data_IF_816053116878
#
_entry.id   IF_816053116878
#
_cell.length_a   1.000
_cell.length_b   1.000
_cell.length_c   1.000
_cell.angle_alpha   90.00
_cell.angle_beta   90.00
_cell.angle_gamma   90.00
#
_symmetry.space_group_name_H-M   'P 1'
#
loop_
_entity.id
_entity.type
_entity.pdbx_description
1 polymer ?
#
# COMPACT_ATOMS: atom_id res chain seq x y z
N UNK A 1 -1.28 -15.42 6.03
CA UNK A 1 0.06 -15.45 7.05
C UNK A 1 1.38 -16.43 6.92
N UNK A 2 0.98 -18.09 6.45
CA UNK A 2 2.03 -19.13 6.56
C UNK A 2 2.84 -18.50 5.35
N UNK A 3 2.41 -18.35 4.04
CA UNK A 3 3.35 -17.64 2.76
C UNK A 3 4.47 -17.46 3.33
N UNK A 4 4.42 -15.87 3.92
CA UNK A 4 5.31 -14.89 4.21
C UNK A 4 6.69 -15.69 5.60
N UNK A 5 6.02 -16.28 6.66
CA UNK A 5 6.67 -17.48 7.23
C UNK A 5 7.61 -18.35 6.35
N UNK A 6 6.90 -18.84 5.58
CA UNK A 6 7.90 -20.15 4.56
C UNK A 6 8.82 -19.02 3.86
N UNK A 7 7.97 -18.08 3.37
CA UNK A 7 9.50 -17.29 2.55
C UNK A 7 10.59 -16.63 3.64
N UNK A 8 10.07 -16.47 4.70
CA UNK A 8 11.31 -15.87 5.59
C UNK A 8 12.20 -16.99 6.00
N UNK A 9 11.86 -18.14 6.35
CA UNK A 9 12.03 -19.54 6.99
C UNK A 9 13.21 -19.97 5.53
N UNK A 10 12.60 -19.89 4.59
CA UNK A 10 13.92 -20.42 3.27
C UNK A 10 14.34 -19.64 2.44
N UNK A 11 14.33 -18.02 2.81
CA UNK A 11 15.27 -17.14 2.86
C UNK A 11 16.62 -17.59 3.45
N UNK A 12 16.29 -17.47 4.37
CA UNK A 12 16.81 -17.55 5.67
C UNK A 12 17.85 -19.07 5.81
N UNK A 13 17.32 -19.59 5.22
CA UNK A 13 18.32 -21.27 5.20
C UNK A 13 19.13 -21.09 3.81
N UNK A 14 18.80 -20.07 3.26
CA UNK A 14 19.67 -19.91 1.81
C UNK A 14 20.27 -19.35 2.20
N UNK A 15 20.41 -17.76 2.78
CA UNK A 15 21.39 -17.08 3.36
C UNK A 15 22.63 -17.77 4.28
N UNK A 16 21.55 -18.82 4.93
CA UNK A 16 22.82 -19.52 5.91
C UNK A 16 23.47 -20.61 5.34
N UNK A 17 23.19 -20.99 4.35
CA UNK A 17 23.88 -21.98 3.56
C UNK A 17 24.87 -21.54 2.56
N UNK A 18 24.62 -19.90 2.33
CA UNK A 18 25.95 -19.34 1.58
C UNK A 18 26.70 -18.58 2.21
N UNK A 19 26.38 -19.03 3.86
CA UNK A 19 27.53 -18.11 4.64
C UNK A 19 27.06 -17.03 4.62
N UNK A 20 26.50 -16.29 4.66
CA UNK A 20 26.07 -14.61 3.83
C UNK A 20 26.25 -14.08 5.55
N UNK A 21 25.75 -14.49 6.49
CA UNK A 21 25.89 -14.09 7.39
C UNK A 21 27.36 -14.28 8.18
N UNK A 22 28.13 -13.17 9.03
CA UNK A 22 28.80 -13.41 9.68
C UNK A 22 28.45 -13.98 11.46
N UNK A 23 28.21 -14.58 11.66
CA UNK A 23 27.34 -15.08 12.84
C UNK A 23 27.87 -14.17 14.38
N UNK A 24 29.14 -13.88 14.03
CA UNK A 24 29.84 -13.26 15.40
C UNK A 24 30.15 -11.95 14.88
N UNK A 25 29.66 -11.25 13.68
CA UNK A 25 29.20 -10.04 13.42
C UNK A 25 28.10 -9.72 13.94
N UNK A 26 26.90 -10.72 13.41
CA UNK A 26 25.73 -10.31 13.92
C UNK A 26 25.43 -10.20 15.45
N UNK A 27 26.21 -11.43 15.80
CA UNK A 27 25.89 -11.62 17.39
C UNK A 27 26.20 -9.97 18.34
N UNK A 28 27.95 -9.26 17.87
CA UNK A 28 27.96 -8.02 17.94
C UNK A 28 26.91 -6.89 17.71
N UNK A 29 26.51 -6.76 16.80
CA UNK A 29 25.63 -5.83 16.36
C UNK A 29 24.13 -5.92 17.22
N UNK A 30 23.62 -7.41 17.18
CA UNK A 30 22.72 -7.92 18.34
C UNK A 30 22.92 -6.98 19.65
N UNK A 31 24.04 -7.79 20.19
CA UNK A 31 24.58 -7.23 21.64
C UNK A 31 24.32 -6.00 22.01
N UNK A 32 24.11 -4.66 20.33
CA UNK A 32 24.16 -3.44 20.93
C UNK A 32 22.95 -2.63 20.43
N UNK A 33 22.00 -3.83 19.84
CA UNK A 33 20.46 -3.05 19.58
C UNK A 33 19.81 -3.05 21.23
N UNK A 34 19.55 -1.83 21.35
CA UNK A 34 18.58 -1.58 22.18
C UNK A 34 16.88 -1.80 21.69
N UNK A 35 16.46 -2.83 21.94
CA UNK A 35 14.82 -3.08 21.89
C UNK A 35 13.66 -2.80 22.41
N UNK A 36 14.06 -2.24 23.45
CA UNK A 36 13.22 -1.29 24.11
C UNK A 36 12.27 -0.07 23.52
N UNK A 37 11.02 -0.74 22.87
CA UNK A 37 10.33 0.74 22.77
C UNK A 37 10.23 1.73 23.98
N UNK A 38 10.22 3.48 23.16
CA UNK A 38 9.85 4.26 23.94
C UNK A 38 8.99 4.19 25.07
N UNK A 39 8.19 3.36 25.34
CA UNK A 39 7.93 3.46 26.63
C UNK A 39 8.68 2.62 27.98
N UNK A 40 8.42 3.88 28.76
CA UNK A 40 9.53 3.83 29.70
C UNK A 40 9.81 2.90 30.85
N UNK A 41 9.14 1.59 30.78
CA UNK A 41 9.39 0.76 31.72
C UNK A 41 11.30 0.26 31.80
N UNK A 42 11.62 0.48 32.38
CA UNK A 42 12.83 0.33 32.86
C UNK A 42 13.04 -1.14 33.30
N UNK A 43 12.68 -2.20 32.46
CA UNK A 43 12.92 -3.44 32.51
C UNK A 43 13.90 -3.57 31.35
N UNK A 44 15.52 -3.97 31.74
CA UNK A 44 16.38 -4.19 31.20
C UNK A 44 16.15 -5.91 30.77
N UNK A 45 15.84 -6.57 29.73
CA UNK A 45 16.02 -7.50 28.97
C UNK A 45 17.12 -7.84 27.95
N UNK A 46 18.31 -7.61 28.72
CA UNK A 46 19.16 -7.88 27.36
C UNK A 46 18.57 -9.36 27.07
N UNK A 47 18.62 -9.28 25.45
CA UNK A 47 18.92 -10.34 24.83
C UNK A 47 19.21 -10.98 25.33
N UNK A 48 19.80 -12.27 26.00
CA UNK A 48 20.60 -12.89 26.80
C UNK A 48 21.32 -14.25 25.60
N UNK A 49 21.08 -13.45 24.09
CA UNK A 49 21.87 -14.34 23.09
C UNK A 49 22.91 -13.98 23.28
N UNK A 50 23.88 -14.93 24.08
CA UNK A 50 25.41 -14.92 24.43
C UNK A 50 26.14 -15.71 22.77
N UNK A 51 27.42 -15.76 22.00
CA UNK A 51 27.76 -16.42 21.38
C UNK A 51 27.59 -17.38 21.26
N UNK A 52 27.21 -18.10 22.55
CA UNK A 52 27.28 -19.73 23.02
C UNK A 52 25.91 -20.61 22.37
N UNK A 53 24.65 -19.52 21.95
CA UNK A 53 23.09 -20.23 21.40
C UNK A 53 23.27 -19.87 19.98
N UNK A 54 23.89 -20.36 19.60
CA UNK A 54 23.64 -19.99 18.03
C UNK A 54 21.87 -20.42 17.52
N UNK A 55 21.60 -21.69 17.99
CA UNK A 55 20.00 -21.47 17.48
C UNK A 55 18.82 -20.38 18.06
N UNK A 56 19.45 -19.76 18.96
CA UNK A 56 18.93 -19.09 18.94
C UNK A 56 19.05 -17.63 18.81
N UNK A 57 20.19 -17.38 17.83
CA UNK A 57 20.79 -15.92 17.14
C UNK A 57 20.18 -15.99 15.70
N UNK A 58 19.95 -17.71 15.39
CA UNK A 58 19.44 -18.30 13.76
C UNK A 58 17.80 -17.70 14.27
N UNK A 59 17.09 -18.04 15.26
CA UNK A 59 15.76 -17.66 15.26
C UNK A 59 15.44 -16.65 15.21
N UNK A 60 16.45 -15.72 15.78
CA UNK A 60 16.46 -14.01 16.32
C UNK A 60 16.47 -13.32 14.57
N UNK A 61 17.11 -13.93 14.28
CA UNK A 61 17.80 -13.37 12.38
C UNK A 61 16.21 -13.47 11.59
N UNK A 62 16.23 -14.62 11.50
CA UNK A 62 14.80 -15.47 11.27
C UNK A 62 13.91 -14.65 11.68
N UNK A 63 13.42 -14.53 12.86
CA UNK A 63 12.40 -13.06 13.50
C UNK A 63 12.30 -11.83 12.83
N UNK A 64 13.63 -11.25 12.13
CA UNK A 64 13.41 -9.90 11.88
C UNK A 64 13.27 -9.90 10.52
N UNK A 65 13.63 -11.06 9.65
CA UNK A 65 13.56 -11.22 8.04
C UNK A 65 12.07 -11.38 8.12
N UNK A 66 11.43 -12.03 8.81
CA UNK A 66 9.73 -12.54 8.94
C UNK A 66 9.07 -10.51 9.21
N UNK A 67 9.69 -10.16 9.89
CA UNK A 67 9.22 -8.94 10.42
C UNK A 67 9.16 -7.88 9.47
N UNK A 68 9.97 -8.00 8.70
CA UNK A 68 10.57 -6.82 7.24
C UNK A 68 9.78 -7.18 6.36
N UNK A 69 9.94 -8.47 6.06
CA UNK A 69 8.78 -8.69 4.78
C UNK A 69 7.33 -8.42 4.94
N UNK A 70 6.81 -8.85 6.44
CA UNK A 70 5.89 -8.30 6.84
C UNK A 70 5.38 -6.83 6.77
N UNK A 71 6.12 -6.05 7.07
CA UNK A 71 6.45 -4.55 6.68
C UNK A 71 6.42 -4.32 5.26
N UNK A 72 7.16 -5.07 4.43
CA UNK A 72 7.24 -4.87 3.02
C UNK A 72 5.84 -4.85 2.05
N UNK A 73 4.74 -6.05 2.70
CA UNK A 73 3.79 -6.08 2.31
C UNK A 73 2.75 -4.78 2.70
N UNK A 74 2.80 -4.07 3.26
CA UNK A 74 1.97 -3.08 4.02
C UNK A 74 1.93 -1.77 4.16
N UNK A 75 3.55 -1.46 4.05
CA UNK A 75 4.04 -0.20 3.95
C UNK A 75 5.34 0.22 3.16
N UNK A 76 5.42 -0.91 2.06
CA UNK A 76 5.96 -0.22 1.11
C UNK A 76 5.61 0.48 0.16
N UNK A 77 6.23 1.55 -0.67
CA UNK A 77 5.19 2.68 -1.44
C UNK A 77 6.26 2.11 -2.75
N UNK A 78 5.16 1.88 -3.53
CA UNK A 78 6.15 2.31 -5.34
C UNK A 78 6.57 3.25 -5.50
N UNK A 79 7.89 3.33 -5.66
CA UNK A 79 8.22 4.49 -6.52
C UNK A 79 8.19 4.49 -8.26
N UNK A 80 7.56 5.40 -8.80
CA UNK A 80 7.00 5.62 -9.78
C UNK A 80 7.56 6.62 -10.77
N UNK A 81 7.92 6.16 -12.07
CA UNK A 81 8.44 7.11 -13.49
C UNK A 81 7.07 7.57 -14.37
N UNK A 82 7.51 8.82 -14.96
CA UNK A 82 6.57 9.18 -15.92
C UNK A 82 6.94 8.51 -17.28
N UNK A 83 6.32 7.58 -17.36
CA UNK A 83 6.93 7.05 -19.16
C UNK A 83 5.77 7.81 -20.17
N UNK A 84 6.33 8.00 -21.24
CA UNK A 84 5.68 8.76 -22.46
C UNK A 84 5.64 7.74 -23.52
N UNK A 85 4.17 7.03 -24.20
CA UNK A 85 4.55 6.66 -25.36
C UNK A 85 3.42 6.93 -26.40
N UNK A 86 4.04 7.39 -27.82
CA UNK A 86 3.56 7.36 -28.81
C UNK A 86 3.05 5.63 -29.55
N UNK A 87 2.26 5.62 -29.92
CA UNK A 87 1.82 4.38 -30.34
C UNK A 87 2.13 4.16 -32.23
N UNK A 88 2.32 5.17 -32.55
CA UNK A 88 2.92 5.25 -33.99
C UNK A 88 4.04 6.34 -34.26
N UNK A 89 4.63 6.15 -35.13
CA UNK A 89 5.57 7.64 -35.19
C UNK A 89 4.70 8.93 -35.81
N UNK A 90 3.56 9.04 -36.47
CA UNK A 90 2.73 9.84 -36.85
C UNK A 90 1.59 10.53 -35.88
N UNK A 91 1.22 9.27 -34.68
CA UNK A 91 0.52 9.94 -33.96
C UNK A 91 0.33 11.32 -32.91
N UNK A 92 -0.78 12.01 -33.20
CA UNK A 92 -1.08 13.50 -32.42
C UNK A 92 -1.03 12.98 -30.99
N UNK A 93 -1.44 11.79 -30.41
CA UNK A 93 -1.95 11.97 -29.05
C UNK A 93 -0.51 11.07 -28.34
N UNK A 94 0.14 11.37 -27.58
CA UNK A 94 1.15 11.27 -26.57
C UNK A 94 0.13 10.59 -25.25
N UNK A 95 0.20 9.48 -25.15
CA UNK A 95 0.07 8.54 -23.61
C UNK A 95 0.79 8.71 -22.71
N UNK A 96 0.81 9.01 -21.45
CA UNK A 96 1.59 9.79 -20.43
C UNK A 96 1.06 8.18 -19.38
N UNK A 97 2.43 7.44 -19.02
CA UNK A 97 1.80 6.34 -17.82
C UNK A 97 2.67 6.55 -16.31
N UNK A 98 2.22 5.73 -15.21
CA UNK A 98 2.70 5.56 -13.83
C UNK A 98 3.44 4.17 -14.41
N UNK A 99 4.77 4.40 -14.05
CA UNK A 99 5.42 2.94 -14.15
C UNK A 99 6.22 2.75 -12.93
N UNK A 100 5.86 1.86 -12.17
CA UNK A 100 6.75 1.43 -10.94
C UNK A 100 8.49 0.52 -11.23
N UNK A 101 8.95 1.60 -10.65
CA UNK A 101 10.46 1.32 -11.48
C UNK A 101 11.29 0.91 -10.14
N UNK A 102 11.01 1.18 -8.67
CA UNK A 102 11.39 0.55 -7.93
C UNK A 102 10.30 0.37 -6.27
N UNK A 103 10.80 -0.02 -5.02
CA UNK A 103 9.68 0.34 -3.96
C UNK A 103 10.61 0.37 -2.78
N UNK A 104 10.12 1.15 -2.42
CA UNK A 104 10.99 1.46 -0.51
C UNK A 104 10.24 1.67 0.55
N UNK A 105 10.49 1.30 2.00
CA UNK A 105 9.63 2.05 2.93
C UNK A 105 10.22 3.50 3.53
N UNK A 106 9.04 3.99 3.27
CA UNK A 106 8.90 5.55 4.25
C UNK A 106 8.63 5.23 5.26
N UNK A 107 9.39 5.45 6.48
CA UNK A 107 8.61 5.29 8.18
C UNK A 107 7.36 6.65 8.29
N UNK A 108 7.65 7.27 7.83
CA UNK A 108 6.51 8.76 8.34
C UNK A 108 5.27 8.60 7.08
N UNK A 109 5.26 7.96 6.50
CA UNK A 109 4.60 7.87 5.14
C UNK A 109 3.63 6.71 5.47
N UNK A 110 4.54 5.60 6.30
CA UNK A 110 4.03 4.66 6.53
C UNK A 110 2.96 4.91 7.76
N UNK A 111 2.72 5.72 8.47
CA UNK A 111 2.08 6.12 9.41
C UNK A 111 0.18 6.92 8.85
N UNK A 112 0.50 7.27 7.54
CA UNK A 112 -0.28 7.72 6.50
C UNK A 112 -1.90 7.01 6.66
N UNK A 113 -2.81 6.77 7.11
CA UNK A 113 -3.98 5.55 7.11
C UNK A 113 -4.59 5.64 5.26
N UNK A 114 -5.74 4.57 4.98
CA UNK A 114 -5.67 4.84 3.37
C UNK A 114 -7.57 5.67 3.63
N UNK A 115 -7.63 6.31 2.63
CA UNK A 115 -9.12 6.35 2.04
C UNK A 115 -8.90 6.20 0.51
N UNK A 116 -10.10 5.60 0.23
CA UNK A 116 -10.19 5.81 -1.31
C UNK A 116 -10.52 7.00 -2.05
N UNK A 117 -10.96 8.17 -0.99
CA UNK A 117 -11.12 9.29 -1.43
C UNK A 117 -10.15 9.95 -1.03
N UNK A 118 -8.78 10.49 -1.05
CA UNK A 118 -7.48 10.89 0.21
C UNK A 118 -7.78 12.54 0.19
N UNK A 119 -6.88 12.95 1.37
CA UNK A 119 -6.69 14.65 1.47
C UNK A 119 -5.62 14.52 0.90
N UNK A 120 -4.60 13.72 0.88
CA UNK A 120 -3.55 13.86 0.24
C UNK A 120 -2.86 13.27 -1.06
N UNK A 121 -2.01 13.64 -1.77
CA UNK A 121 -1.75 12.71 -2.84
C UNK A 121 0.46 12.76 -2.96
N UNK A 122 0.91 11.54 -2.90
CA UNK A 122 2.73 11.07 -2.44
C UNK A 122 2.78 11.05 -4.25
N UNK A 123 3.91 11.59 -4.51
CA UNK A 123 5.16 11.42 -5.83
C UNK A 123 6.13 11.34 -5.46
N UNK A 124 6.92 11.26 -6.45
CA UNK A 124 8.55 11.25 -6.52
C UNK A 124 9.25 11.97 -7.70
N UNK A 125 8.97 13.13 -7.49
CA UNK A 125 9.27 14.37 -8.15
C UNK A 125 11.08 14.18 -8.53
N UNK A 126 11.64 13.47 -7.83
CA UNK A 126 13.14 13.73 -7.40
C UNK A 126 13.54 12.36 -7.07
N UNK A 127 13.18 11.40 -8.03
CA UNK A 127 14.22 10.02 -7.70
C UNK A 127 13.34 9.69 -6.65
N UNK A 128 14.16 8.88 -5.90
CA UNK A 128 13.21 7.96 -4.27
C UNK A 128 13.01 9.05 -3.53
N UNK A 129 13.09 10.56 -3.36
CA UNK A 129 12.57 11.18 -2.20
C UNK A 129 10.69 10.98 -3.00
N UNK A 130 10.29 10.59 -1.75
CA UNK A 130 8.75 11.11 -1.23
C UNK A 130 8.44 12.03 -1.47
N UNK A 131 7.37 12.58 -1.88
CA UNK A 131 6.46 14.00 -1.61
C UNK A 131 5.11 14.16 -1.50
N UNK A 132 4.49 15.15 -0.13
CA UNK A 132 3.40 14.25 -0.31
C UNK A 132 2.85 16.07 -0.31
N UNK A 133 1.73 15.63 -0.23
CA UNK A 133 1.03 17.08 -0.57
C UNK A 133 -0.35 17.08 -0.29
N UNK A 134 -1.02 18.02 -0.09
CA UNK A 134 -2.33 18.16 0.42
C UNK A 134 -3.16 18.69 -1.08
N UNK A 135 -4.00 17.79 -1.52
CA UNK A 135 -5.00 17.99 -2.22
C UNK A 135 -6.62 18.62 -1.93
N UNK A 136 -6.46 18.73 -0.94
CA UNK A 136 -7.72 19.68 -0.05
C UNK A 136 -7.36 20.81 0.99
N UNK A 137 -8.48 21.33 1.66
CA UNK A 137 -8.27 22.10 3.09
C UNK A 137 -8.39 20.76 4.25
N UNK A 138 -7.18 20.55 4.81
CA UNK A 138 -7.34 19.76 6.70
C UNK A 138 -7.41 20.78 7.47
N UNK A 139 -7.81 20.10 8.27
CA UNK A 139 -8.43 20.55 9.24
C UNK A 139 -7.23 20.65 10.65
N UNK A 140 -6.93 21.58 11.71
CA UNK A 140 -6.40 21.01 12.50
C UNK A 140 -7.09 19.95 13.22
N UNK A 141 -6.01 18.76 13.69
CA UNK A 141 -7.04 17.73 14.22
C UNK A 141 -7.18 16.58 12.87
N UNK A 142 -7.47 17.04 12.37
CA UNK A 142 -7.72 16.24 11.22
C UNK A 142 -7.09 15.03 10.63
N UNK A 143 -7.40 14.21 10.09
CA UNK A 143 -6.26 12.78 9.67
C UNK A 143 -5.90 13.15 8.21
N UNK A 144 -4.56 12.74 7.99
CA UNK A 144 -4.00 12.93 6.67
C UNK A 144 -4.05 11.10 5.97
N UNK A 145 -4.97 11.62 5.25
CA UNK A 145 -5.04 10.03 4.55
C UNK A 145 -4.48 10.13 3.34
N UNK A 146 -4.19 8.80 3.13
CA UNK A 146 -3.08 8.73 1.64
C UNK A 146 -4.26 7.82 0.82
N UNK A 147 -3.98 7.59 -0.39
CA UNK A 147 -4.08 6.19 -1.39
C UNK A 147 -3.58 4.96 -1.59
N UNK A 148 -3.75 3.94 -1.33
CA UNK A 148 -2.76 3.02 -1.25
C UNK A 148 -2.91 1.84 -2.97
N UNK A 149 -3.79 2.62 -3.59
CA UNK A 149 -3.86 2.26 -5.37
C UNK A 149 -5.45 2.18 -5.17
N UNK A 150 -5.96 1.36 -3.97
CA UNK A 150 -8.10 1.62 -4.56
C UNK A 150 -8.18 2.95 -4.75
N UNK A 151 -8.52 3.65 -5.88
CA UNK A 151 -8.96 5.02 -5.60
C UNK A 151 -10.30 5.01 -6.57
N UNK A 152 -11.55 5.66 -5.62
CA UNK A 152 -12.83 5.53 -6.06
C UNK A 152 -13.39 5.91 -7.29
N UNK A 153 -12.56 7.14 -8.07
CA UNK A 153 -12.40 7.20 -9.51
C UNK A 153 -11.99 5.99 -10.88
N UNK A 154 -11.60 5.41 -10.05
CA UNK A 154 -10.56 4.26 -11.12
C UNK A 154 -10.52 2.68 -11.11
N UNK A 155 -11.80 2.36 -9.77
CA UNK A 155 -11.91 0.81 -9.29
C UNK A 155 -13.20 0.95 -8.95
N UNK A 156 -13.68 -0.36 -8.90
CA UNK A 156 -15.02 -0.60 -8.52
C UNK A 156 -15.32 -0.36 -6.80
N UNK A 157 -16.42 0.05 -6.26
CA UNK A 157 -16.45 -0.50 -4.98
C UNK A 157 -15.88 -1.50 -4.55
N UNK A 158 -16.57 -2.81 -4.79
CA UNK A 158 -16.61 -3.97 -5.06
C UNK A 158 -14.79 -4.66 -5.16
N UNK A 159 -13.76 -4.11 -6.03
CA UNK A 159 -12.49 -4.02 -5.99
C UNK A 159 -11.58 -3.76 -5.10
N UNK A 160 -12.29 -2.70 -4.96
CA UNK A 160 -11.67 -1.22 -3.91
C UNK A 160 -11.24 -2.62 -2.35
N UNK A 161 -12.35 -2.67 -2.04
CA UNK A 161 -12.55 -3.36 -0.81
C UNK A 161 -11.80 -4.87 -1.21
N UNK A 162 -11.99 -5.70 -1.92
CA UNK A 162 -11.34 -6.79 -2.36
C UNK A 162 -9.54 -6.40 -2.12
N UNK A 163 -9.23 -5.95 -2.71
CA UNK A 163 -7.55 -5.41 -3.04
C UNK A 163 -7.36 -4.93 -1.46
N UNK A 164 -7.82 -4.15 -1.23
CA UNK A 164 -7.80 -3.42 -0.01
C UNK A 164 -7.56 -4.63 1.16
N UNK A 165 -8.79 -5.51 1.55
CA UNK A 165 -8.68 -7.36 2.33
C UNK A 165 -7.69 -7.76 2.55
N UNK A 166 -7.08 -8.03 0.70
CA UNK A 166 -6.03 -9.03 -0.02
C UNK A 166 -4.64 -8.76 0.06
N UNK A 167 -4.35 -7.43 -0.13
CA UNK A 167 -3.05 -6.77 0.46
C UNK A 167 -2.94 -6.42 2.04
N UNK A 168 -3.62 -5.41 2.42
CA UNK A 168 -3.32 -4.99 3.85
C UNK A 168 -4.47 -5.49 5.01
N UNK A 169 -5.12 -6.49 4.77
CA UNK A 169 -5.87 -7.44 5.57
C UNK A 169 -6.84 -5.95 6.58
N UNK A 170 -7.90 -5.47 5.82
CA UNK A 170 -8.81 -4.53 6.42
C UNK A 170 -9.86 -4.23 5.88
N UNK A 171 -10.99 -3.79 6.06
CA UNK A 171 -12.06 -3.87 5.55
C UNK A 171 -12.14 -2.08 5.36
N UNK A 172 -11.69 -1.24 4.48
CA UNK A 172 -12.12 0.06 4.17
C UNK A 172 -13.88 0.90 4.54
N UNK A 173 -13.45 1.84 5.44
CA UNK A 173 -14.85 2.39 5.64
C UNK A 173 -14.92 3.78 5.43
N UNK A 174 -14.03 4.20 4.44
CA UNK A 174 -13.74 5.66 4.42
C UNK A 174 -15.38 6.44 3.62
N UNK A 175 -15.40 7.68 3.69
CA UNK A 175 -16.48 8.19 2.78
C UNK A 175 -16.86 7.89 1.32
N UNK A 176 -15.80 7.46 0.52
CA UNK A 176 -16.22 6.65 -1.09
C UNK A 176 -16.69 5.21 -0.23
N UNK A 177 -16.10 4.44 0.44
CA UNK A 177 -16.92 3.35 0.32
C UNK A 177 -17.89 3.28 1.39
N UNK A 178 -18.21 4.30 2.39
CA UNK A 178 -19.56 4.16 2.97
C UNK A 178 -20.60 4.60 2.02
N UNK A 179 -20.72 5.38 1.04
CA UNK A 179 -21.49 5.45 0.23
C UNK A 179 -21.98 4.56 -0.34
N UNK A 180 -21.07 3.70 -0.56
CA UNK A 180 -21.93 2.26 -1.30
C UNK A 180 -21.53 2.39 -2.82
N UNK A 181 -22.24 1.28 -3.38
CA UNK A 181 -22.41 1.11 -4.97
C UNK A 181 -23.30 2.22 -5.48
N UNK A 182 -24.31 1.98 -5.11
CA UNK A 182 -25.23 3.25 -5.56
C UNK A 182 -24.58 4.66 -6.15
N UNK A 183 -23.98 5.40 -5.17
CA UNK A 183 -23.23 6.21 -5.39
C UNK A 183 -21.92 6.36 -6.53
N UNK A 184 -21.53 5.34 -6.41
CA UNK A 184 -20.58 4.94 -7.49
C UNK A 184 -20.91 5.02 -9.10
N UNK A 185 -22.26 4.05 -8.88
CA UNK A 185 -23.08 4.32 -10.54
C UNK A 185 -23.01 5.21 -10.77
N UNK A 186 -23.90 6.17 -10.11
CA UNK A 186 -24.56 7.53 -10.07
C UNK A 186 -23.38 8.61 -10.19
N UNK A 187 -22.00 8.24 -10.02
CA UNK A 187 -20.89 8.98 -10.76
C UNK A 187 -20.58 8.65 -11.97
N UNK A 188 -20.54 7.35 -12.45
CA UNK A 188 -20.02 6.65 -14.21
C UNK A 188 -21.55 6.76 -14.65
N UNK A 189 -22.31 7.35 -14.09
CA UNK A 189 -24.25 7.85 -15.11
C UNK A 189 -23.32 8.38 -16.49
N UNK A 190 -24.45 8.43 -17.44
CA UNK A 190 -24.39 8.96 -18.72
C UNK A 190 -25.90 10.12 -17.86
N UNK A 191 -25.98 11.36 -18.58
CA UNK A 191 -26.98 11.78 -18.55
C UNK A 191 -28.17 11.45 -19.20
N UNK A 192 -29.70 11.69 -18.35
CA UNK A 192 -30.46 10.89 -18.94
C UNK A 192 -31.44 11.63 -19.51
N UNK A 193 -31.97 11.40 -20.76
CA UNK A 193 -32.59 12.72 -21.86
C UNK A 193 -33.87 13.16 -21.28
N UNK A 194 -34.51 11.91 -20.80
CA UNK A 194 -35.97 12.50 -20.09
C UNK A 194 -36.14 13.43 -18.39
N UNK A 195 -35.00 13.21 -17.90
CA UNK A 195 -35.41 13.60 -16.21
C UNK A 195 -33.85 14.41 -16.29
N UNK A 196 -33.17 14.48 -16.88
CA UNK A 196 -31.38 14.97 -16.47
C UNK A 196 -31.15 14.18 -16.04
N UNK A 197 -31.53 13.24 -15.11
CA UNK A 197 -30.95 12.00 -14.04
C UNK A 197 -30.14 11.18 -14.57
N UNK A 198 -29.19 10.55 -13.60
CA UNK A 198 -28.12 9.33 -14.32
C UNK A 198 -28.95 8.20 -14.67
N UNK A 199 -28.25 7.67 -15.90
CA UNK A 199 -28.69 7.21 -16.62
C UNK A 199 -27.57 6.13 -17.02
N UNK A 200 -27.28 4.48 -16.30
CA UNK A 200 -26.92 3.64 -15.97
C UNK A 200 -25.85 3.58 -17.35
N UNK A 201 -24.74 2.69 -17.25
CA UNK A 201 -24.04 2.44 -18.30
C UNK A 201 -24.46 1.45 -19.12
N UNK A 202 -24.95 1.17 -20.70
CA UNK A 202 -25.53 -0.01 -21.65
C UNK A 202 -25.06 -0.60 -21.11
N UNK A 203 -26.07 -1.91 -21.23
CA UNK A 203 -25.49 -3.44 -20.80
C UNK A 203 -24.88 -3.97 -22.53
N UNK A 204 -24.84 -5.06 -22.44
CA UNK A 204 -24.37 -5.61 -23.79
C UNK A 204 -25.76 -5.37 -24.88
N UNK A 205 -26.48 -5.01 -24.69
CA UNK A 205 -28.00 -5.36 -25.64
C UNK A 205 -28.14 -3.70 -25.95
N UNK A 206 -27.55 -2.56 -25.38
CA UNK A 206 -27.32 -1.16 -25.68
C UNK A 206 -28.85 -1.30 -25.09
N UNK A 207 -28.97 -1.62 -23.99
CA UNK A 207 -30.17 -0.90 -23.36
C UNK A 207 -29.71 0.12 -21.94
N UNK A 208 -30.24 0.98 -21.26
CA UNK A 208 -29.52 1.68 -20.48
C UNK A 208 -31.13 2.25 -19.97
N UNK A 209 -31.34 1.74 -18.24
CA UNK A 209 -32.18 2.56 -17.68
C UNK A 209 -31.63 3.50 -16.52
N UNK A 210 -32.66 4.67 -16.37
CA UNK A 210 -32.17 5.86 -15.59
C UNK A 210 -32.71 5.27 -14.56
N UNK A 211 -31.77 5.58 -13.01
CA UNK A 211 -31.82 5.32 -11.81
C UNK A 211 -33.08 6.38 -10.93
N UNK A 212 -33.11 7.33 -11.30
CA UNK A 212 -34.33 8.54 -11.10
C UNK A 212 -36.01 8.21 -11.63
N UNK A 213 -36.09 7.97 -13.05
CA UNK A 213 -37.21 7.42 -13.89
C UNK A 213 -37.62 6.62 -14.57
N UNK A 214 -36.85 5.72 -14.65
CA UNK A 214 -36.53 4.41 -14.90
C UNK A 214 -36.67 4.06 -16.15
N UNK A 215 -36.92 5.05 -17.21
CA UNK A 215 -36.86 4.94 -18.30
C UNK A 215 -35.47 4.25 -19.06
#
# INVERSE_FOLDING_TARGET
>A
MLQYSLTAALLYMLLDQVQFFNLDEVASKVSALSLTGRNGSSHHPSLGIKEHNMAALKTFTGGLLLRHIQQLVCNAHAITSLESKTMQEDDVVVTTEQVRIATAIYPSASLMNHACNPNIISNFPFGSTLVVRAVRNIAAGEEVLNCYGPHYQRMSFSERRQTLQEQYFFTCNCTACAAGEDAEQRLQALKCEYCDGPLNMPDDSGKAACLDCGT
#
